data_IF_610825458863
#
_entry.id   IF_610825458863
#
_cell.length_a   1.000
_cell.length_b   1.000
_cell.length_c   1.000
_cell.angle_alpha   90.00
_cell.angle_beta   90.00
_cell.angle_gamma   90.00
#
_symmetry.space_group_name_H-M   'P 1'
#
loop_
_entity.id
_entity.type
_entity.pdbx_description
1 polymer ?
#
# COMPACT_ATOMS: atom_id res chain seq x y z
N UNK A 1 26.55 -14.17 4.90
CA UNK A 1 25.39 -12.85 5.47
C UNK A 1 24.41 -12.93 4.86
N UNK A 2 23.84 -13.41 3.36
CA UNK A 2 22.33 -13.33 3.25
C UNK A 2 21.62 -13.58 3.94
N UNK A 3 21.59 -14.24 4.77
CA UNK A 3 20.77 -14.69 5.93
C UNK A 3 19.81 -13.51 7.25
N UNK A 4 20.70 -12.38 7.60
CA UNK A 4 20.31 -11.68 8.29
C UNK A 4 19.26 -10.51 7.58
N UNK A 5 19.57 -9.85 6.53
CA UNK A 5 18.67 -9.23 5.65
C UNK A 5 17.49 -9.24 5.60
N UNK A 6 17.35 -10.41 5.30
CA UNK A 6 16.27 -10.92 5.28
C UNK A 6 14.92 -10.99 6.22
N UNK A 7 15.51 -11.07 7.47
CA UNK A 7 15.06 -11.21 8.94
C UNK A 7 14.41 -9.50 8.94
N UNK A 8 15.54 -8.61 8.60
CA UNK A 8 15.46 -7.28 8.78
C UNK A 8 13.94 -6.70 8.36
N UNK A 9 13.87 -6.59 6.57
CA UNK A 9 12.46 -6.69 6.10
C UNK A 9 11.05 -7.46 6.55
N UNK A 10 11.28 -8.58 7.18
CA UNK A 10 10.09 -9.26 7.24
C UNK A 10 9.92 -8.57 8.80
N UNK A 11 10.83 -8.58 9.61
CA UNK A 11 10.72 -7.77 11.22
C UNK A 11 9.85 -6.53 11.38
N UNK A 12 10.39 -5.76 10.09
CA UNK A 12 9.70 -4.43 9.45
C UNK A 12 8.25 -4.46 9.25
N UNK A 13 8.12 -5.36 8.54
CA UNK A 13 6.97 -5.82 7.79
C UNK A 13 5.60 -6.29 9.25
N UNK A 14 6.34 -7.08 10.12
CA UNK A 14 5.58 -7.78 11.07
C UNK A 14 5.24 -6.67 12.32
N UNK A 15 6.27 -5.75 12.17
CA UNK A 15 6.05 -4.24 13.77
C UNK A 15 5.10 -3.46 12.89
N UNK A 16 5.33 -3.19 11.85
CA UNK A 16 3.93 -2.48 11.04
C UNK A 16 2.84 -3.04 10.68
N UNK A 17 2.61 -4.19 10.62
CA UNK A 17 0.85 -4.90 10.86
C UNK A 17 0.70 -5.30 12.58
N UNK A 18 1.59 -5.15 13.27
CA UNK A 18 0.47 -4.94 14.90
C UNK A 18 0.65 -3.20 14.91
N UNK A 19 0.89 -2.55 14.51
CA UNK A 19 0.97 -1.55 14.59
C UNK A 19 -0.56 -0.97 14.08
N UNK A 20 -0.44 -1.76 12.46
CA UNK A 20 -1.63 -1.54 12.18
C UNK A 20 -3.14 -1.94 13.17
N UNK A 21 -2.90 -2.96 13.58
CA UNK A 21 -3.77 -3.72 15.28
C UNK A 21 -3.73 -3.16 16.04
N UNK A 22 -2.86 -2.09 16.64
CA UNK A 22 -2.84 -1.48 17.90
C UNK A 22 -3.93 -0.11 17.07
N UNK A 23 -3.41 0.64 16.28
CA UNK A 23 -3.66 1.85 15.95
C UNK A 23 -5.50 1.51 15.89
N UNK A 24 -5.94 0.45 15.02
CA UNK A 24 -7.25 0.18 14.99
C UNK A 24 -7.76 -0.26 15.98
N UNK A 25 -7.57 -0.51 17.33
CA UNK A 25 -7.79 -0.83 18.20
C UNK A 25 -7.93 0.43 18.94
N UNK A 26 -7.13 1.82 19.30
CA UNK A 26 -7.53 3.09 19.62
C UNK A 26 -8.33 3.70 19.07
N UNK A 27 -8.44 3.68 17.35
CA UNK A 27 -9.09 4.25 16.80
C UNK A 27 -10.59 4.01 17.59
N UNK A 28 -10.83 2.50 16.75
CA UNK A 28 -12.16 2.15 17.42
C UNK A 28 -12.72 2.43 19.25
N UNK A 29 -11.87 2.49 20.09
CA UNK A 29 -11.98 2.91 21.49
C UNK A 29 -12.08 4.23 21.40
N UNK A 30 -11.49 5.35 20.55
CA UNK A 30 -12.00 6.87 20.61
C UNK A 30 -13.48 7.01 19.81
N UNK A 31 -13.33 6.05 18.99
CA UNK A 31 -15.01 6.01 17.78
C UNK A 31 -16.13 5.75 18.98
N UNK A 32 -15.99 4.88 19.51
CA UNK A 32 -17.09 4.59 20.62
C UNK A 32 -17.44 5.65 21.91
N UNK A 33 -16.14 6.20 22.38
CA UNK A 33 -16.28 7.35 23.07
C UNK A 33 -17.12 8.55 22.92
N UNK A 34 -17.10 9.06 21.33
CA UNK A 34 -17.39 10.14 20.70
C UNK A 34 -18.68 9.90 20.73
N UNK A 35 -19.19 8.69 20.62
CA UNK A 35 -20.50 8.47 20.34
C UNK A 35 -21.24 8.93 21.88
N UNK A 36 -20.68 8.45 23.20
CA UNK A 36 -20.96 8.68 24.05
C UNK A 36 -20.63 10.07 24.92
N UNK A 37 -19.97 10.83 23.89
CA UNK A 37 -19.71 12.22 24.91
C UNK A 37 -20.60 13.23 23.86
N UNK A 38 -21.18 14.34 24.30
CA UNK A 38 -21.76 15.39 23.21
C UNK A 38 -20.62 16.43 23.30
N UNK A 39 -19.22 16.32 23.51
CA UNK A 39 -18.51 17.17 22.99
C UNK A 39 -17.42 16.78 22.11
N UNK A 40 -17.56 16.97 20.96
CA UNK A 40 -16.77 16.60 19.29
C UNK A 40 -15.42 16.98 19.55
N UNK A 41 -14.27 16.79 20.23
CA UNK A 41 -13.16 17.22 20.38
C UNK A 41 -12.21 16.75 18.53
N UNK A 42 -12.86 17.48 17.86
CA UNK A 42 -12.12 17.82 16.40
C UNK A 42 -10.42 17.73 16.54
N UNK A 43 -9.95 18.44 17.79
CA UNK A 43 -8.61 18.42 17.74
C UNK A 43 -8.34 17.32 18.35
N UNK A 44 -8.29 16.60 19.01
CA UNK A 44 -8.00 14.91 19.75
C UNK A 44 -8.08 14.24 18.36
N UNK A 45 -9.22 13.99 17.71
CA UNK A 45 -9.28 13.38 16.29
C UNK A 45 -8.13 13.85 15.24
N UNK A 46 -7.74 15.22 15.04
CA UNK A 46 -6.47 15.67 14.42
C UNK A 46 -5.43 15.18 14.67
N UNK A 47 -5.05 15.42 15.92
CA UNK A 47 -3.70 14.86 16.57
C UNK A 47 -3.80 13.31 16.29
N UNK A 48 -4.66 12.38 16.56
CA UNK A 48 -4.54 11.17 16.16
C UNK A 48 -4.45 10.49 14.86
N UNK A 49 -4.76 11.74 14.03
CA UNK A 49 -4.64 11.08 12.41
C UNK A 49 -3.48 11.72 12.02
N UNK A 50 -2.97 12.50 12.32
CA UNK A 50 -0.98 13.07 12.50
C UNK A 50 -0.57 12.27 12.54
N UNK A 51 -0.86 11.82 14.27
CA UNK A 51 0.20 10.64 14.88
C UNK A 51 -0.14 9.38 13.55
N UNK A 52 -0.88 9.08 13.01
CA UNK A 52 -1.13 7.97 12.28
C UNK A 52 -0.28 8.05 11.11
N UNK A 53 -0.51 9.29 9.77
CA UNK A 53 0.20 9.54 9.17
C UNK A 53 2.09 9.82 9.54
N UNK A 54 2.45 10.12 11.01
CA UNK A 54 3.78 10.55 10.86
C UNK A 54 3.78 8.53 11.47
N UNK A 55 3.52 7.81 11.11
CA UNK A 55 3.75 6.37 11.82
C UNK A 55 3.89 5.96 10.34
N UNK A 56 2.59 6.04 9.39
CA UNK A 56 2.82 5.57 7.68
C UNK A 56 4.06 6.38 7.07
N UNK A 57 4.74 7.37 7.67
CA UNK A 57 5.55 8.04 6.55
C UNK A 57 7.28 7.45 7.45
N UNK A 58 7.01 7.07 8.83
CA UNK A 58 8.24 6.59 9.36
C UNK A 58 8.63 4.73 8.42
N UNK A 59 7.38 4.03 8.16
CA UNK A 59 7.03 2.88 7.75
C UNK A 59 7.73 3.34 6.44
N UNK A 60 7.22 4.47 5.28
CA UNK A 60 7.66 4.43 4.00
C UNK A 60 9.48 5.00 4.03
N UNK A 61 9.80 5.60 4.84
CA UNK A 61 11.14 5.89 5.22
C UNK A 61 12.11 4.68 5.59
N UNK A 62 11.79 3.84 6.72
CA UNK A 62 12.23 2.08 7.15
C UNK A 62 12.32 1.53 5.46
N UNK A 63 11.69 1.09 5.41
CA UNK A 63 11.13 0.68 3.53
C UNK A 63 12.30 1.07 2.83
N UNK A 64 12.19 2.25 2.65
CA UNK A 64 13.20 2.96 1.92
C UNK A 64 14.53 2.79 1.85
N UNK A 65 14.92 2.76 3.34
CA UNK A 65 16.13 2.46 3.70
C UNK A 65 16.77 1.26 3.66
N UNK A 66 16.27 0.02 3.99
CA UNK A 66 15.96 -1.69 3.85
C UNK A 66 16.10 -1.50 2.34
N UNK A 67 15.42 -0.57 1.33
CA UNK A 67 15.46 -1.37 -0.16
C UNK A 67 16.84 -1.01 -0.86
N UNK A 68 17.35 -0.40 0.05
CA UNK A 68 18.45 0.98 -1.06
C UNK A 68 19.70 -1.03 -0.60
N UNK A 69 19.68 -1.63 0.20
CA UNK A 69 20.44 -3.10 -0.08
C UNK A 69 19.97 -4.19 -0.94
N UNK A 70 18.71 -4.39 -0.78
CA UNK A 70 17.96 -5.56 -1.67
C UNK A 70 16.18 -4.88 -1.61
N UNK A 71 16.23 -4.41 -3.04
CA UNK A 71 14.65 -3.70 -3.37
C UNK A 71 14.01 -4.88 -3.87
N UNK A 72 14.08 -5.67 -4.42
CA UNK A 72 13.60 -6.90 -5.13
C UNK A 72 12.92 -7.75 -4.11
N UNK A 73 12.98 -7.67 -2.81
CA UNK A 73 12.32 -8.15 -1.50
C UNK A 73 11.15 -7.47 -1.42
N UNK A 74 11.19 -6.34 -1.35
CA UNK A 74 9.77 -5.36 -1.43
C UNK A 74 8.76 -5.85 -2.33
N UNK A 75 9.23 -6.11 -3.85
CA UNK A 75 8.77 -6.17 -4.97
C UNK A 75 7.93 -7.68 -5.02
N UNK A 76 8.45 -8.61 -4.12
CA UNK A 76 8.16 -10.26 -4.01
C UNK A 76 8.25 -10.16 -2.83
N UNK A 77 7.57 -10.07 -1.55
CA UNK A 77 8.06 -10.01 -0.63
C UNK A 77 7.22 -12.11 -0.20
N UNK A 78 8.27 -12.24 0.57
CA UNK A 78 7.97 -13.27 0.81
C UNK A 78 7.20 -14.00 2.31
N UNK A 79 7.75 -12.80 2.95
CA UNK A 79 6.72 -12.19 4.46
C UNK A 79 5.37 -11.70 4.18
N UNK A 80 4.64 -11.85 2.89
CA UNK A 80 3.44 -11.42 2.55
C UNK A 80 2.70 -13.00 1.82
N UNK A 81 1.41 -13.35 2.28
CA UNK A 81 0.50 -13.56 1.45
C UNK A 81 0.35 -13.73 0.15
N UNK A 82 0.10 -15.23 -0.75
CA UNK A 82 -0.07 -15.35 -2.11
C UNK A 82 -0.93 -14.17 -2.62
N UNK A 83 -2.07 -14.13 -1.78
CA UNK A 83 -3.10 -13.01 -2.18
C UNK A 83 -2.90 -11.02 -2.22
N UNK A 84 -2.31 -11.09 -0.25
CA UNK A 84 -1.36 -10.12 -0.96
C UNK A 84 -0.26 -9.21 -2.40
N UNK A 85 0.59 -10.62 -2.45
CA UNK A 85 1.29 -10.23 -3.33
C UNK A 85 0.91 -10.17 -4.81
N UNK A 86 -0.39 -10.81 -4.85
CA UNK A 86 -0.98 -10.77 -6.38
C UNK A 86 -1.75 -9.35 -6.28
N UNK A 87 -2.32 -8.64 -5.46
CA UNK A 87 -2.94 -7.27 -5.14
C UNK A 87 -2.02 -6.07 -5.67
N UNK A 88 -0.34 -6.25 -5.12
CA UNK A 88 0.43 -5.27 -4.98
C UNK A 88 0.77 -4.87 -6.13
N UNK A 89 0.92 -3.14 -6.16
CA UNK A 89 1.12 -2.16 -7.66
C UNK A 89 2.54 -1.71 -6.84
N UNK A 90 3.51 -1.72 -7.39
CA UNK A 90 4.95 -1.44 -7.11
C UNK A 90 5.37 -1.28 -5.62
N UNK A 91 5.51 -2.62 -5.59
CA UNK A 91 5.92 -2.80 -3.72
C UNK A 91 4.82 -2.52 -3.07
N UNK A 92 3.26 -2.46 -3.11
CA UNK A 92 2.66 -1.65 -2.04
C UNK A 92 1.08 -1.46 -2.41
N UNK A 93 -0.14 -1.31 -1.90
CA UNK A 93 -1.47 -1.17 -2.42
C UNK A 93 -1.30 0.18 -3.54
N UNK A 94 -2.24 -0.01 -4.87
CA UNK A 94 -2.39 1.01 -5.53
C UNK A 94 -3.10 2.49 -5.40
N UNK A 95 -2.81 3.74 -5.14
CA UNK A 95 -3.01 4.50 -4.44
C UNK A 95 -4.67 5.02 -4.73
N UNK A 96 -5.32 4.35 -5.65
CA UNK A 96 -6.70 4.74 -6.57
C UNK A 96 -7.89 3.73 -5.76
N UNK A 97 -7.08 2.51 -5.31
CA UNK A 97 -7.90 1.85 -3.97
C UNK A 97 -8.54 2.97 -2.69
N UNK A 98 -7.69 3.81 -2.76
CA UNK A 98 -7.95 5.03 -1.62
C UNK A 98 -9.42 5.63 -1.79
N UNK A 99 -9.87 6.07 -3.30
CA UNK A 99 -11.14 6.45 -3.36
C UNK A 99 -12.13 5.41 -3.42
N UNK A 100 -11.99 4.66 -4.19
CA UNK A 100 -12.52 2.97 -4.30
C UNK A 100 -13.31 3.02 -2.52
N UNK A 101 -12.45 3.13 -1.62
CA UNK A 101 -12.86 2.78 -0.48
C UNK A 101 -13.93 3.88 -0.14
N UNK A 102 -14.01 5.17 -0.32
CA UNK A 102 -14.47 6.49 -0.04
C UNK A 102 -15.91 6.20 -0.84
N UNK A 103 -15.93 5.68 -1.63
CA UNK A 103 -17.15 5.62 -2.39
C UNK A 103 -17.88 4.59 -2.02
N UNK A 104 -17.21 3.53 -1.72
CA UNK A 104 -17.82 2.35 -0.98
C UNK A 104 -18.41 2.38 0.34
N UNK A 105 -17.85 3.44 1.16
CA UNK A 105 -18.13 4.23 2.40
C UNK A 105 -19.21 4.84 2.30
N UNK A 106 -19.71 5.79 1.22
CA UNK A 106 -19.92 6.47 0.90
C UNK A 106 -21.64 6.10 0.29
N UNK A 107 -21.78 4.46 0.28
CA UNK A 107 -23.23 4.03 -0.92
C UNK A 107 -22.87 4.24 -2.02
N UNK A 108 -21.98 4.90 -3.04
CA UNK A 108 -22.03 5.49 -4.24
C UNK A 108 -21.59 4.27 -4.80
N UNK A 109 -22.48 3.63 -5.41
CA UNK A 109 -22.79 2.67 -6.44
C UNK A 109 -21.08 2.11 -6.42
N UNK A 110 -20.39 1.04 -5.51
CA UNK A 110 -19.45 0.07 -6.19
C UNK A 110 -20.47 -1.06 -6.77
N UNK A 111 -19.74 -1.88 -7.67
CA UNK A 111 -20.64 -3.11 -8.08
C UNK A 111 -21.13 -4.09 -6.70
N UNK A 112 -22.45 -4.71 -6.92
CA UNK A 112 -23.04 -5.02 -5.81
C UNK A 112 -22.51 -6.11 -5.61
N UNK A 113 -21.16 -6.65 -5.66
CA UNK A 113 -20.23 -7.87 -5.48
C UNK A 113 -20.01 -7.21 -4.61
N UNK A 114 -19.48 -5.89 -3.71
CA UNK A 114 -18.62 -6.14 -2.34
C UNK A 114 -19.13 -5.26 -1.72
N UNK A 115 -20.84 -4.95 -2.12
CA UNK A 115 -21.61 -4.59 -0.99
C UNK A 115 -22.12 -5.67 0.38
N UNK A 116 -21.76 -7.26 -0.05
CA UNK A 116 -21.80 -8.41 0.78
C UNK A 116 -20.80 -8.63 1.86
N UNK A 117 -19.42 -7.51 1.35
CA UNK A 117 -18.14 -8.22 2.37
C UNK A 117 -18.29 -6.90 3.29
N UNK A 118 -19.37 -6.15 2.90
CA UNK A 118 -19.24 -4.99 4.11
C UNK A 118 -20.96 -5.11 4.85
N UNK A 119 -21.68 -6.05 4.53
CA UNK A 119 -23.14 -5.95 4.51
C UNK A 119 -23.00 -6.35 6.35
N UNK A 120 -21.99 -6.63 7.21
CA UNK A 120 -21.79 -6.32 8.80
C UNK A 120 -22.14 -5.08 9.50
N UNK A 121 -21.74 -3.96 8.63
CA UNK A 121 -22.07 -2.63 9.05
C UNK A 121 -23.06 -2.27 7.84
N UNK A 122 -24.13 -1.53 9.01
CA UNK A 122 -25.03 -0.23 8.54
C UNK A 122 -23.55 0.93 8.65
N UNK A 123 -23.25 0.97 7.39
CA UNK A 123 -21.95 2.07 7.28
C UNK A 123 -22.81 3.10 7.66
N UNK A 124 -22.72 4.02 8.78
CA UNK A 124 -23.31 5.48 8.96
C UNK A 124 -21.69 6.39 8.90
N UNK A 125 -21.64 6.14 7.52
CA UNK A 125 -20.20 7.08 7.03
C UNK A 125 -21.16 8.37 6.40
N UNK A 126 -19.88 9.58 6.95
CA UNK A 126 -20.82 10.71 7.19
C UNK A 126 -20.91 11.45 5.57
N UNK A 127 -21.57 11.29 5.22
CA UNK A 127 -22.13 12.19 3.92
C UNK A 127 -21.27 13.40 3.79
N UNK A 128 -20.61 12.77 2.09
CA UNK A 128 -19.79 13.72 1.76
C UNK A 128 -20.76 14.96 1.03
N UNK A 129 -20.46 16.07 1.27
CA UNK A 129 -20.34 17.21 0.47
C UNK A 129 -20.12 16.80 -1.18
N UNK A 130 -21.14 17.89 -1.65
CA UNK A 130 -20.77 17.75 -3.36
C UNK A 130 -19.34 18.97 -3.54
N UNK A 131 -18.91 19.71 -2.45
CA UNK A 131 -17.41 20.10 -2.94
C UNK A 131 -16.52 18.89 -2.46
N UNK A 132 -17.02 18.45 -1.53
CA UNK A 132 -15.73 17.32 -0.93
C UNK A 132 -15.53 15.99 -2.44
N UNK A 133 -17.28 15.72 -2.85
CA UNK A 133 -17.14 14.07 -3.90
C UNK A 133 -15.84 15.26 -5.08
N UNK A 134 -16.27 16.59 -5.28
CA UNK A 134 -15.39 17.76 -6.69
C UNK A 134 -13.98 17.37 -6.20
N UNK A 135 -13.93 17.47 -5.24
CA UNK A 135 -12.33 18.15 -4.70
C UNK A 135 -11.74 16.41 -4.53
N UNK A 136 -12.20 15.36 -4.16
CA UNK A 136 -11.96 14.11 -4.30
C UNK A 136 -11.86 13.43 -5.86
N UNK A 137 -12.41 13.56 -6.58
CA UNK A 137 -12.84 13.48 -8.04
C UNK A 137 -11.53 13.86 -8.80
N UNK A 138 -11.15 15.14 -8.17
CA UNK A 138 -10.48 15.97 -8.95
C UNK A 138 -8.38 15.30 -8.30
N UNK A 139 -8.66 14.82 -6.98
CA UNK A 139 -7.39 14.70 -6.40
C UNK A 139 -7.21 12.65 -7.26
N UNK A 140 -8.44 12.25 -7.35
CA UNK A 140 -8.48 10.87 -7.95
C UNK A 140 -7.84 10.80 -9.48
N UNK A 141 -8.62 12.16 -10.23
CA UNK A 141 -7.37 12.09 -10.87
C UNK A 141 -5.75 12.39 -11.73
N UNK A 142 -5.90 13.42 -10.59
CA UNK A 142 -4.49 13.09 -10.67
C UNK A 142 -3.49 12.36 -10.02
N UNK A 143 -3.99 11.54 -9.21
CA UNK A 143 -3.15 10.49 -8.62
C UNK A 143 -2.86 8.90 -9.62
N UNK A 144 -3.96 9.16 -10.12
CA UNK A 144 -4.52 7.80 -11.62
C UNK A 144 -3.69 8.61 -13.00
N UNK A 145 -3.11 9.62 -12.99
CA UNK A 145 -2.38 9.96 -14.23
C UNK A 145 -0.59 9.61 -13.29
N UNK A 146 -0.62 10.00 -12.45
CA UNK A 146 1.10 10.02 -11.45
C UNK A 146 0.91 8.12 -11.38
N UNK A 147 -0.01 7.41 -11.16
CA UNK A 147 -0.28 6.14 -10.97
C UNK A 147 0.29 5.34 -12.86
N UNK A 148 0.04 5.90 -13.71
CA UNK A 148 -0.19 5.52 -15.04
C UNK A 148 1.24 6.19 -15.81
N UNK A 149 1.65 7.40 -15.28
CA UNK A 149 3.20 7.40 -15.60
C UNK A 149 4.53 6.27 -14.75
N UNK A 150 4.28 5.80 -13.49
CA UNK A 150 5.09 4.96 -12.54
C UNK A 150 4.49 4.03 -13.48
N UNK A 151 3.74 2.87 -13.58
CA UNK A 151 3.22 1.86 -14.42
C UNK A 151 4.12 1.61 -15.43
N UNK A 152 4.11 2.93 -16.27
CA UNK A 152 4.67 3.00 -17.87
C UNK A 152 5.91 2.68 -18.04
N UNK A 153 6.60 3.90 -16.96
CA UNK A 153 8.00 3.72 -16.64
C UNK A 153 8.90 2.37 -15.90
N UNK A 154 7.60 1.43 -15.12
CA UNK A 154 8.14 0.15 -14.18
C UNK A 154 7.93 -0.64 -15.71
N UNK A 155 7.13 -1.12 -16.33
CA UNK A 155 7.15 -1.84 -17.28
C UNK A 155 8.01 -1.49 -18.58
N UNK A 156 8.29 -0.25 -18.87
CA UNK A 156 10.12 -0.06 -19.46
C UNK A 156 11.22 -1.02 -19.01
N UNK A 157 11.17 -0.97 -17.54
CA UNK A 157 12.05 -0.98 -17.17
C UNK A 157 12.31 -2.49 -17.45
N UNK A 158 10.77 -3.11 -17.06
CA UNK A 158 11.05 -4.43 -17.54
C UNK A 158 11.79 -4.74 -18.34
N UNK A 159 11.12 -4.49 -19.60
CA UNK A 159 11.26 -4.66 -20.73
C UNK A 159 12.98 -4.70 -21.41
N UNK A 160 13.63 -3.52 -20.57
CA UNK A 160 14.91 -3.32 -20.91
C UNK A 160 15.30 -4.24 -20.25
N UNK A 161 15.19 -4.93 -19.13
CA UNK A 161 16.41 -5.94 -18.27
C UNK A 161 16.38 -6.80 -18.80
N UNK A 162 14.92 -7.43 -19.26
CA UNK A 162 14.92 -9.01 -20.03
C UNK A 162 15.34 -9.01 -21.25
N UNK A 163 15.83 -7.88 -21.87
CA UNK A 163 16.10 -7.81 -23.75
C UNK A 163 17.63 -8.03 -23.31
N UNK A 164 18.97 -7.92 -22.19
CA UNK A 164 19.76 -8.07 -22.16
C UNK A 164 20.11 -9.48 -21.77
N UNK A 165 19.62 -10.49 -20.45
CA UNK A 165 20.13 -11.92 -21.11
C UNK A 165 19.13 -12.58 -22.31
N UNK A 166 18.82 -11.96 -23.11
CA UNK A 166 17.83 -12.77 -24.04
C UNK A 166 18.94 -12.22 -25.42
N UNK A 167 19.61 -11.31 -25.24
CA UNK A 167 20.83 -10.81 -26.37
C UNK A 167 22.13 -11.49 -25.79
N UNK A 168 22.14 -11.83 -24.49
CA UNK A 168 23.54 -12.73 -24.22
C UNK A 168 23.19 -14.52 -24.78
N UNK A 169 22.12 -14.92 -24.70
CA UNK A 169 22.17 -16.25 -24.68
C UNK A 169 21.96 -16.34 -26.18
N UNK A 170 20.97 -15.62 -27.01
CA UNK A 170 21.15 -15.16 -28.46
C UNK A 170 22.14 -15.27 -28.84
N UNK A 171 23.19 -15.04 -28.48
CA UNK A 171 25.04 -14.94 -28.93
C UNK A 171 25.65 -15.71 -28.31
N UNK A 172 25.28 -17.04 -27.67
CA UNK A 172 25.91 -17.70 -27.60
C UNK A 172 27.20 -18.28 -26.59
N UNK A 173 26.90 -16.58 -25.93
CA UNK A 173 28.32 -15.88 -25.12
C UNK A 173 28.45 -16.52 -23.91
N UNK A 174 27.18 -16.97 -23.22
CA UNK A 174 27.32 -17.93 -21.99
C UNK A 174 26.44 -18.99 -21.75
N UNK A 175 26.90 -20.18 -21.85
CA UNK A 175 26.49 -21.24 -21.50
C UNK A 175 26.27 -21.71 -19.97
N UNK A 176 26.27 -20.77 -19.31
CA UNK A 176 26.62 -21.06 -17.84
C UNK A 176 25.73 -20.28 -17.05
N UNK A 177 25.39 -20.60 -15.94
CA UNK A 177 24.48 -19.75 -14.81
C UNK A 177 25.12 -18.76 -13.84
N UNK A 178 26.37 -18.26 -14.48
CA UNK A 178 27.38 -17.57 -13.72
C UNK A 178 27.11 -16.19 -14.04
N UNK A 179 26.94 -15.01 -13.38
CA UNK A 179 26.55 -13.75 -13.63
C UNK A 179 28.08 -12.88 -14.07
N UNK A 180 27.89 -12.84 -15.46
CA UNK A 180 29.18 -12.39 -15.87
C UNK A 180 28.83 -10.40 -15.64
N UNK A 181 29.96 -9.61 -15.54
CA UNK A 181 30.23 -8.43 -15.49
C UNK A 181 28.83 -7.08 -16.12
N UNK A 182 28.91 -7.89 -17.40
CA UNK A 182 27.66 -7.04 -17.70
C UNK A 182 26.09 -7.28 -17.30
N UNK A 183 25.96 -8.29 -17.14
CA UNK A 183 24.82 -8.56 -16.60
C UNK A 183 24.65 -8.01 -15.14
N UNK A 184 25.53 -8.17 -13.84
CA UNK A 184 25.78 -7.44 -12.97
C UNK A 184 25.50 -6.33 -13.09
N UNK A 185 25.93 -5.61 -13.96
CA UNK A 185 25.77 -4.27 -13.94
C UNK A 185 23.96 -3.96 -14.77
N UNK A 186 23.74 -4.64 -15.27
CA UNK A 186 21.81 -4.96 -15.86
C UNK A 186 21.28 -4.82 -14.85
N UNK A 187 21.46 -5.93 -13.89
CA UNK A 187 20.75 -5.96 -12.42
C UNK A 187 21.37 -4.70 -11.36
N UNK A 188 22.29 -4.65 -11.11
CA UNK A 188 21.98 -2.67 -10.52
C UNK A 188 21.71 -1.79 -10.91
N UNK A 189 21.08 -1.78 -12.19
CA UNK A 189 20.47 -0.17 -12.96
C UNK A 189 19.14 -1.19 -13.06
N UNK A 190 18.67 -1.84 -12.68
CA UNK A 190 17.70 -2.32 -13.21
C UNK A 190 17.49 -2.17 -10.96
N UNK A 191 17.66 -2.48 -10.68
CA UNK A 191 17.34 -2.44 -8.73
C UNK A 191 17.58 -1.16 -8.05
N UNK A 192 18.61 0.01 -9.22
CA UNK A 192 18.34 1.40 -9.10
C UNK A 192 17.06 2.35 -9.40
N UNK A 193 16.56 1.23 -10.25
CA UNK A 193 14.89 1.61 -10.87
C UNK A 193 14.11 1.51 -10.08
N UNK A 194 13.78 0.11 -9.87
CA UNK A 194 13.18 -0.30 -8.86
C UNK A 194 13.02 0.41 -7.44
N UNK A 195 13.94 0.71 -7.15
CA UNK A 195 14.07 1.38 -5.62
C UNK A 195 13.76 3.22 -6.11
N UNK A 196 13.56 3.19 -7.27
CA UNK A 196 13.41 4.59 -7.68
C UNK A 196 11.64 5.14 -7.90
N UNK A 197 11.18 3.59 -8.68
CA UNK A 197 9.93 3.42 -8.92
C UNK A 197 9.06 3.18 -7.41
N UNK A 198 9.73 2.40 -6.43
CA UNK A 198 9.20 1.90 -5.20
C UNK A 198 9.34 3.58 -4.14
N UNK A 199 10.52 4.67 -4.35
CA UNK A 199 9.96 5.23 -3.50
C UNK A 199 9.08 6.52 -3.84
N UNK A 200 9.27 6.00 -5.09
CA UNK A 200 8.06 7.74 -5.80
C UNK A 200 6.77 6.99 -5.89
N UNK A 201 6.73 5.79 -5.73
CA UNK A 201 5.00 4.53 -5.43
C UNK A 201 4.54 5.05 -4.04
N UNK A 202 6.04 5.21 -2.67
CA UNK A 202 5.38 5.49 -1.47
C UNK A 202 5.14 6.69 -0.93
N UNK A 203 5.97 7.66 -1.79
CA UNK A 203 5.61 9.51 -1.88
C UNK A 203 3.69 9.96 -2.64
N UNK A 204 3.99 9.23 -3.52
CA UNK A 204 2.22 8.98 -3.93
C UNK A 204 0.86 8.65 -3.40
N UNK A 205 1.84 7.51 -2.90
CA UNK A 205 0.30 6.85 -1.50
C UNK A 205 0.40 7.64 -0.46
N UNK A 206 1.04 8.07 0.18
CA UNK A 206 1.51 9.18 1.40
C UNK A 206 0.55 10.63 1.13
N UNK A 207 1.02 11.30 0.01
CA UNK A 207 0.59 12.47 -0.27
C UNK A 207 -1.10 12.03 -0.52
N UNK A 208 -1.39 10.88 -1.09
CA UNK A 208 -2.72 10.84 -1.38
C UNK A 208 -3.59 10.78 -0.09
N UNK A 209 -2.87 9.85 0.74
CA UNK A 209 -3.78 10.30 2.32
C UNK A 209 -3.61 11.22 2.71
N UNK A 210 -2.66 12.12 2.76
CA UNK A 210 -2.56 13.21 3.00
C UNK A 210 -3.18 14.44 2.90
N UNK A 211 -3.83 14.27 1.48
CA UNK A 211 -4.60 15.54 0.47
C UNK A 211 -5.84 14.76 0.45
N UNK A 212 -5.86 13.22 0.88
CA UNK A 212 -7.18 13.14 1.16
C UNK A 212 -7.74 13.58 2.26
N UNK A 213 -7.11 13.49 3.82
CA UNK A 213 -7.29 14.08 4.93
C UNK A 213 -7.24 15.29 5.07
N UNK A 214 -6.96 16.12 4.28
CA UNK A 214 -7.30 17.59 4.09
C UNK A 214 -8.84 17.79 3.21
N UNK A 215 -9.18 17.10 2.69
CA UNK A 215 -10.73 17.45 2.42
C UNK A 215 -11.75 17.14 2.81
N UNK A 216 -11.11 15.75 3.81
CA UNK A 216 -12.28 14.78 4.88
C UNK A 216 -12.15 15.65 6.21
N UNK A 217 -13.26 16.08 6.78
CA UNK A 217 -14.01 16.23 8.34
C UNK A 217 -12.98 15.17 9.06
N UNK A 218 -12.23 15.91 10.55
CA UNK A 218 -12.15 14.71 10.90
C UNK A 218 -12.64 13.75 11.21
N UNK A 219 -13.83 13.76 12.00
CA UNK A 219 -14.81 12.39 12.06
C UNK A 219 -14.74 11.48 10.88
N UNK A 220 -14.80 12.11 9.68
CA UNK A 220 -14.43 11.68 8.35
C UNK A 220 -13.28 10.41 8.02
N UNK A 221 -12.95 11.25 8.37
CA UNK A 221 -11.14 10.69 8.04
C UNK A 221 -10.98 9.86 8.99
N UNK A 222 -11.26 9.67 10.22
CA UNK A 222 -11.69 8.94 11.41
C UNK A 222 -12.21 7.54 10.97
N UNK A 223 -13.68 7.56 10.49
CA UNK A 223 -14.17 6.43 9.99
C UNK A 223 -13.88 5.80 8.82
N UNK A 224 -12.61 6.75 8.09
CA UNK A 224 -12.00 6.23 6.76
C UNK A 224 -10.64 5.50 7.06
N UNK A 225 -10.45 6.01 7.86
CA UNK A 225 -8.83 5.34 8.39
C UNK A 225 -9.59 4.03 8.86
N UNK A 226 -10.24 3.86 9.99
CA UNK A 226 -10.79 2.84 10.52
C UNK A 226 -11.30 1.60 9.66
N UNK A 227 -11.80 2.13 8.75
CA UNK A 227 -12.42 0.89 7.69
C UNK A 227 -11.14 0.72 6.16
N UNK A 228 -10.07 1.24 6.32
CA UNK A 228 -8.81 1.53 5.65
C UNK A 228 -8.38 0.26 6.44
N UNK A 229 -7.69 -0.16 7.77
CA UNK A 229 -7.27 -1.00 8.28
C UNK A 229 -8.18 -1.67 8.48
N UNK A 230 -9.22 -1.86 8.72
CA UNK A 230 -10.23 -3.21 8.90
C UNK A 230 -10.09 -4.16 7.46
N UNK A 231 -10.24 -3.25 6.19
CA UNK A 231 -9.74 -3.62 4.89
C UNK A 231 -8.42 -4.58 4.54
N UNK A 232 -7.45 -3.44 5.11
CA UNK A 232 -5.99 -4.52 5.10
C UNK A 232 -5.82 -5.59 6.22
N UNK A 233 -6.20 -5.91 7.56
CA UNK A 233 -5.82 -6.66 8.20
C UNK A 233 -7.22 -7.77 7.57
N UNK A 234 -8.20 -7.82 6.98
CA UNK A 234 -8.88 -8.75 6.27
C UNK A 234 -8.14 -9.25 5.29
N UNK A 235 -7.94 -8.53 4.01
CA UNK A 235 -6.92 -8.67 3.46
C UNK A 235 -5.90 -10.02 3.83
N UNK A 236 -5.02 -9.80 4.86
CA UNK A 236 -3.67 -10.41 5.01
C UNK A 236 -4.48 -12.08 6.13
N UNK A 237 -6.25 -11.38 6.83
CA UNK A 237 -6.17 -12.90 7.37
C UNK A 237 -6.99 -13.67 5.99
N UNK A 238 -7.55 -13.11 5.11
CA UNK A 238 -7.97 -13.80 3.77
C UNK A 238 -6.84 -14.92 3.16
N UNK A 239 -5.93 -13.85 3.07
CA UNK A 239 -4.62 -14.64 2.22
C UNK A 239 -4.10 -15.53 3.21
N UNK A 240 -3.94 -15.86 4.31
CA UNK A 240 -3.34 -16.73 5.47
C UNK A 240 -4.25 -17.72 4.92
N UNK A 241 -5.73 -17.84 5.17
CA UNK A 241 -6.16 -19.17 5.02
C UNK A 241 -6.59 -19.51 3.71
N UNK A 242 -6.55 -18.95 2.59
CA UNK A 242 -6.47 -18.99 1.28
C UNK A 242 -5.13 -19.98 0.78
N UNK A 243 -3.78 -19.56 1.46
CA UNK A 243 -2.52 -19.92 1.38
C UNK A 243 -2.91 -21.62 1.93
N UNK A 244 -3.24 -21.37 3.20
CA UNK A 244 -3.28 -22.69 3.66
C UNK A 244 -4.04 -23.91 3.16
N UNK A 245 -5.43 -23.80 2.42
CA UNK A 245 -6.36 -24.58 1.77
C UNK A 245 -5.26 -25.05 0.82
N UNK A 246 -4.25 -24.09 0.06
CA UNK A 246 -3.75 -24.64 -1.15
C UNK A 246 -2.69 -24.75 -1.18
N UNK A 247 -2.15 -25.50 0.11
CA UNK A 247 -0.95 -25.53 0.25
C UNK A 247 0.72 -24.87 0.03
N UNK A 248 0.43 -23.85 0.32
CA UNK A 248 0.70 -22.63 0.72
C UNK A 248 1.68 -23.30 2.05
N UNK A 249 2.66 -22.99 2.05
CA UNK A 249 4.17 -23.57 3.26
C UNK A 249 4.12 -22.21 3.79
#
# INVERSE_FOLDING_TARGET
>A
MESSDKSQEQCLYKEWMRLQEQELSELLHHSLNLNNSTDTNDAEMTELLEKIIQHFQDYCDNRRRLAHRHVSAFFSPSWCTSLENSMAWIAGCRPSSFFNLVYALCGSNIDSRLSHFLQDGNSDFPKLSASQLSAIDKLQRRTTIEEEILTAQMASMQQDMTDVPLALIARELSPRHELNLDVQKGLGKFEQAMLSAMDDADKLRLNTVKELFKILKPGQALEYIIAAKKLRLCIQSWGIERDREHGGD
#
